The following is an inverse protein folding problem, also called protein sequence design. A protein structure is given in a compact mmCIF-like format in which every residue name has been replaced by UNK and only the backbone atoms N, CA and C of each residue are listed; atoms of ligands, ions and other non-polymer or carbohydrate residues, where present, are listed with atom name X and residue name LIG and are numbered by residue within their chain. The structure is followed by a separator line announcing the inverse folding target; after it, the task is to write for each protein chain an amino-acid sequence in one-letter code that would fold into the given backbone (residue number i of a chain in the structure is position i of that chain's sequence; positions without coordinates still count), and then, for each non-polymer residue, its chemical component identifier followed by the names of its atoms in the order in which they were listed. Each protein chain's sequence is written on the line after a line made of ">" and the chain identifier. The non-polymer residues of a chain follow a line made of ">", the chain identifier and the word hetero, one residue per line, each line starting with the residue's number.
data_IF_201058431644
#
_entry.id   IF_201058431644
#
_cell.length_a   1.000
_cell.length_b   1.000
_cell.length_c   1.000
_cell.angle_alpha   90.00
_cell.angle_beta   90.00
_cell.angle_gamma   90.00
#
_symmetry.space_group_name_H-M   'P 1'
#
loop_
_entity.id
_entity.type
_entity.pdbx_description
1 polymer ?
#
# COMPACT_ATOMS: atom_id res chain seq x y z
N UNK A 1 29.51 -37.56 2.11
CA UNK A 1 28.95 -36.74 1.16
C UNK A 1 28.55 -36.17 2.19
N UNK A 2 28.97 -34.64 2.42
CA UNK A 2 27.95 -33.50 2.81
C UNK A 2 27.37 -32.76 2.10
N UNK A 3 25.99 -32.58 2.08
CA UNK A 3 25.47 -31.35 0.95
C UNK A 3 25.96 -30.04 0.87
N UNK A 4 26.29 -29.53 -0.03
CA UNK A 4 26.63 -28.68 -0.31
C UNK A 4 25.85 -27.42 0.29
N UNK A 5 26.08 -26.83 1.19
CA UNK A 5 25.22 -25.35 1.72
C UNK A 5 24.93 -24.17 0.24
N UNK A 6 24.11 -24.54 -0.10
CA UNK A 6 23.45 -23.18 -1.01
C UNK A 6 23.90 -21.81 -0.69
N UNK A 7 24.14 -20.67 -1.32
CA UNK A 7 24.29 -18.94 -0.56
C UNK A 7 23.55 -18.80 0.56
N UNK A 8 23.59 -19.12 1.50
CA UNK A 8 22.96 -18.49 2.70
C UNK A 8 22.48 -17.06 2.35
N UNK A 9 21.55 -16.93 2.29
CA UNK A 9 20.96 -15.36 2.30
C UNK A 9 21.21 -14.90 3.50
N UNK A 10 21.77 -14.18 3.69
CA UNK A 10 22.54 -13.43 4.85
C UNK A 10 21.67 -12.25 5.20
N UNK A 11 21.68 -12.01 6.43
CA UNK A 11 20.57 -10.95 7.34
C UNK A 11 20.75 -9.84 6.80
N UNK A 12 22.25 -9.31 5.88
CA UNK A 12 22.47 -8.15 6.11
C UNK A 12 21.86 -7.93 4.24
N UNK A 13 21.59 -9.41 4.05
CA UNK A 13 21.30 -8.80 2.37
C UNK A 13 19.79 -8.64 2.40
N UNK A 14 18.97 -9.52 3.59
CA UNK A 14 17.40 -9.19 3.46
C UNK A 14 17.34 -7.72 3.83
N UNK A 15 18.04 -6.60 4.35
CA UNK A 15 18.27 -5.51 4.92
C UNK A 15 17.56 -4.58 4.12
N UNK A 16 18.81 -5.27 2.98
CA UNK A 16 19.04 -3.73 1.88
C UNK A 16 17.79 -4.06 1.30
N UNK A 17 17.23 -5.33 0.52
CA UNK A 17 16.29 -5.71 -0.25
C UNK A 17 14.85 -5.11 0.69
N UNK A 18 14.67 -4.68 1.96
CA UNK A 18 13.65 -3.99 2.55
C UNK A 18 13.92 -2.60 2.34
N UNK A 19 15.10 -1.76 2.47
CA UNK A 19 15.33 -0.63 2.19
C UNK A 19 14.91 -0.33 0.38
N UNK A 20 14.64 -1.01 -0.33
CA UNK A 20 14.77 -0.78 -1.61
C UNK A 20 13.35 -0.94 -2.04
N UNK A 21 12.74 -1.58 -1.36
CA UNK A 21 11.32 -1.53 -1.28
C UNK A 21 10.67 -0.26 -0.67
N UNK A 22 11.34 -0.18 0.55
CA UNK A 22 10.81 1.36 0.97
C UNK A 22 11.34 2.57 0.36
N UNK A 23 12.45 2.58 -0.31
CA UNK A 23 12.74 3.37 -1.55
C UNK A 23 11.61 3.44 -2.48
N UNK A 24 11.08 2.39 -3.14
CA UNK A 24 10.69 2.47 -4.08
C UNK A 24 8.59 3.05 -3.62
N UNK A 25 8.40 2.59 -2.17
CA UNK A 25 7.43 3.38 -1.38
C UNK A 25 7.01 4.51 -1.63
N UNK A 26 8.42 5.38 -1.92
CA UNK A 26 8.25 6.75 -1.59
C UNK A 26 8.20 7.74 -3.03
N UNK A 27 8.20 6.74 -4.02
CA UNK A 27 8.45 7.23 -5.69
C UNK A 27 7.73 6.64 -6.04
N UNK A 28 6.87 5.46 -6.05
CA UNK A 28 6.18 4.66 -7.24
C UNK A 28 4.87 5.63 -7.47
N UNK A 29 4.47 6.24 -6.99
CA UNK A 29 3.26 7.09 -6.91
C UNK A 29 1.95 6.22 -7.41
N UNK A 30 1.97 5.52 -6.57
CA UNK A 30 0.86 4.50 -6.95
C UNK A 30 0.21 3.30 -5.76
N UNK A 31 -0.61 3.58 -5.46
CA UNK A 31 -1.45 3.72 -4.88
C UNK A 31 -1.36 1.90 -4.37
N UNK A 32 -1.69 1.09 -5.30
CA UNK A 32 -1.60 -0.33 -5.29
C UNK A 32 -0.13 -1.03 -4.86
N UNK A 33 0.64 -0.42 -5.44
CA UNK A 33 1.96 -0.48 -5.99
C UNK A 33 2.38 -0.47 -4.08
N UNK A 34 1.90 1.19 -3.41
CA UNK A 34 2.24 1.41 -2.22
C UNK A 34 1.70 0.06 -1.24
N UNK A 35 0.41 -0.20 -1.03
CA UNK A 35 -0.10 -1.18 -0.40
C UNK A 35 0.35 -2.63 -0.38
N UNK A 36 0.72 -3.32 -1.86
CA UNK A 36 1.80 -4.17 -1.90
C UNK A 36 3.06 -4.20 -1.23
N UNK A 37 3.83 -3.02 -1.42
CA UNK A 37 4.91 -2.94 -0.71
C UNK A 37 4.63 -3.16 0.84
N UNK A 38 3.97 -2.46 1.21
CA UNK A 38 3.32 -2.33 2.96
C UNK A 38 3.08 -3.46 3.07
N UNK A 39 2.03 -4.81 2.25
CA UNK A 39 1.82 -5.92 2.79
C UNK A 39 2.94 -7.10 2.75
N UNK A 40 3.97 -6.65 1.63
CA UNK A 40 5.07 -7.39 1.74
C UNK A 40 6.10 -7.42 2.66
N UNK A 41 6.09 -5.67 3.28
CA UNK A 41 6.93 -5.35 4.63
C UNK A 41 6.24 -6.26 5.45
N UNK A 42 5.17 -6.50 5.97
CA UNK A 42 4.48 -6.99 6.92
C UNK A 42 4.48 -8.63 7.20
N UNK A 43 4.05 -9.37 5.58
CA UNK A 43 4.94 -10.53 5.27
C UNK A 43 5.52 -10.93 5.74
N UNK A 44 6.86 -10.28 5.23
CA UNK A 44 8.07 -11.12 5.54
C UNK A 44 8.91 -10.69 6.73
N UNK A 45 8.31 -9.61 7.37
CA UNK A 45 9.57 -9.22 8.45
C UNK A 45 8.65 -9.52 9.84
N UNK A 46 9.12 -10.36 11.11
CA UNK A 46 8.87 -10.08 12.41
C UNK A 46 8.63 -8.87 12.75
N UNK A 47 7.55 -9.16 13.82
CA UNK A 47 7.30 -8.19 14.98
C UNK A 47 8.37 -7.47 15.34
N UNK A 48 9.60 -7.87 15.67
CA UNK A 48 10.48 -7.15 16.35
C UNK A 48 11.52 -6.59 15.28
N UNK A 49 11.18 -7.21 14.06
CA UNK A 49 12.33 -6.22 12.93
C UNK A 49 11.70 -4.85 12.91
N UNK A 50 10.08 -5.21 12.18
CA UNK A 50 9.44 -3.85 12.56
C UNK A 50 9.54 -2.68 13.58
N UNK A 51 9.38 -3.07 14.69
CA UNK A 51 9.73 -2.34 15.72
C UNK A 51 11.70 -1.57 15.93
N UNK A 52 12.29 -2.25 15.00
CA UNK A 52 13.81 -1.95 15.02
C UNK A 52 14.09 -0.98 13.90
N UNK A 53 12.96 -1.20 12.76
CA UNK A 53 13.31 -0.98 11.15
C UNK A 53 12.42 0.20 10.54
N UNK A 54 11.04 0.47 12.09
CA UNK A 54 10.14 1.47 11.64
C UNK A 54 10.85 3.20 11.64
N UNK A 55 11.62 3.28 12.43
CA UNK A 55 12.12 4.72 12.55
C UNK A 55 13.04 4.69 11.17
N UNK A 56 13.88 3.94 10.57
CA UNK A 56 14.99 4.12 9.80
C UNK A 56 13.90 3.85 8.27
N UNK A 57 12.99 3.06 8.34
CA UNK A 57 12.26 3.39 7.08
C UNK A 57 11.45 4.19 7.28
N UNK A 58 10.61 5.29 8.35
CA UNK A 58 9.70 6.38 8.25
C UNK A 58 10.27 7.12 9.42
N UNK A 59 11.52 7.80 9.01
CA UNK A 59 12.49 9.16 9.52
C UNK A 59 11.48 10.09 10.27
N UNK A 60 11.61 10.73 11.61
CA UNK A 60 10.96 11.68 11.70
C UNK A 60 9.55 11.92 11.81
N UNK A 61 8.60 10.91 11.12
CA UNK A 61 7.00 10.70 11.60
C UNK A 61 6.93 9.58 12.32
N UNK A 62 6.79 10.00 13.75
CA UNK A 62 7.04 9.00 14.61
C UNK A 62 4.92 8.62 14.89
N UNK A 63 4.00 9.32 14.56
CA UNK A 63 2.65 8.87 13.87
C UNK A 63 2.65 7.75 13.18
N UNK A 64 3.84 7.76 11.98
CA UNK A 64 3.52 7.25 10.99
C UNK A 64 4.10 5.89 11.13
N UNK A 65 5.32 5.88 11.55
CA UNK A 65 5.80 4.60 12.30
C UNK A 65 4.39 4.00 13.73
N UNK A 66 4.27 4.50 14.30
CA UNK A 66 3.13 3.92 15.17
C UNK A 66 1.78 3.19 14.50
N UNK A 67 1.30 4.00 13.47
CA UNK A 67 0.26 3.34 12.31
C UNK A 67 0.74 2.21 11.60
N UNK A 68 1.82 1.95 10.70
CA UNK A 68 2.74 1.32 10.56
C UNK A 68 2.52 -0.37 11.34
N UNK A 69 3.03 -0.14 12.70
CA UNK A 69 3.44 -0.92 13.58
C UNK A 69 2.32 -1.32 14.03
N UNK A 70 1.15 -0.98 14.06
CA UNK A 70 -0.76 -0.97 14.52
C UNK A 70 -1.31 -1.89 13.72
N UNK A 71 -0.77 -1.95 12.64
CA UNK A 71 -1.55 -2.69 11.41
C UNK A 71 -1.97 -4.24 11.77
N UNK A 72 -3.30 -4.33 11.84
CA UNK A 72 -3.50 -5.39 12.22
C UNK A 72 -4.81 -6.07 11.20
N UNK A 73 -6.08 -5.38 10.81
CA UNK A 73 -6.90 -5.22 9.46
C UNK A 73 -6.06 -4.72 8.85
N UNK A 74 -5.37 -5.67 7.89
CA UNK A 74 -4.79 -4.50 6.23
C UNK A 74 -5.34 -3.70 5.75
N UNK A 75 -6.70 -3.83 5.37
CA UNK A 75 -7.56 -3.44 4.30
C UNK A 75 -7.67 -1.85 5.19
N UNK A 76 -8.34 -1.94 6.06
CA UNK A 76 -8.45 -0.81 6.91
C UNK A 76 -7.09 0.32 7.32
N UNK A 77 -6.38 -0.50 7.75
CA UNK A 77 -5.47 -0.06 8.93
C UNK A 77 -4.48 0.26 7.80
N UNK A 78 -3.96 -0.01 6.77
CA UNK A 78 -3.44 0.04 5.17
C UNK A 78 -3.63 0.97 3.98
N UNK A 79 -4.89 1.74 4.57
CA UNK A 79 -5.60 3.16 3.80
C UNK A 79 -5.62 4.38 4.83
N UNK A 80 -5.40 3.74 6.43
CA UNK A 80 -5.44 5.03 7.12
C UNK A 80 -3.81 5.19 7.31
N UNK A 81 -3.23 4.01 7.08
CA UNK A 81 -1.32 4.67 6.98
C UNK A 81 -0.74 5.59 5.94
N UNK A 82 -1.15 4.84 4.15
CA UNK A 82 -0.86 5.04 3.50
C UNK A 82 -1.60 6.61 2.91
N UNK A 83 -2.77 7.33 3.69
CA UNK A 83 -3.28 8.88 3.52
C UNK A 83 -2.44 9.54 4.16
N UNK A 84 -2.08 8.93 5.67
CA UNK A 84 -0.82 10.13 6.71
C UNK A 84 0.81 9.67 6.04
N UNK A 85 0.97 8.59 5.30
CA UNK A 85 2.17 8.16 4.07
C UNK A 85 2.29 10.13 3.36
N UNK A 86 1.31 9.49 2.38
CA UNK A 86 1.09 10.25 1.08
C UNK A 86 0.95 11.72 1.74
N UNK A 87 0.56 12.52 2.56
CA UNK A 87 0.28 13.43 3.42
C UNK A 87 1.52 14.23 3.60
N UNK A 88 2.07 12.69 4.59
CA UNK A 88 3.64 13.62 5.04
C UNK A 88 4.36 13.68 3.52
N UNK A 89 4.25 13.30 2.77
CA UNK A 89 5.54 13.78 1.52
C UNK A 89 5.24 14.88 1.14
N UNK A 90 4.14 16.20 1.03
CA UNK A 90 4.20 17.38 0.76
C UNK A 90 4.15 17.43 -0.61
N UNK A 91 4.99 18.33 -1.14
CA UNK A 91 5.53 18.57 -2.24
C UNK A 91 5.69 17.63 -3.27
N UNK A 92 6.46 16.28 -2.78
CA UNK A 92 6.54 15.36 -3.59
C UNK A 92 5.27 14.00 -3.85
N UNK A 93 4.36 14.60 -3.11
CA UNK A 93 2.99 13.45 -2.96
C UNK A 93 2.81 13.29 -4.47
N UNK A 94 2.06 12.06 -4.66
CA UNK A 94 2.22 11.47 -5.92
C UNK A 94 0.96 10.85 -6.18
N UNK A 95 -0.01 10.88 -4.75
CA UNK A 95 -0.89 9.80 -4.39
C UNK A 95 -2.18 10.69 -3.91
N UNK A 96 -3.32 10.83 -4.37
CA UNK A 96 -4.14 11.51 -3.87
C UNK A 96 -5.77 10.39 -3.77
N UNK A 97 -5.95 9.88 -2.60
CA UNK A 97 -6.80 8.99 -2.39
C UNK A 97 -8.23 9.93 -1.73
N UNK A 98 -9.93 9.77 -2.30
CA UNK A 98 -10.62 10.58 -1.58
C UNK A 98 -11.63 9.49 -1.49
N UNK A 99 -12.54 9.29 -0.09
CA UNK A 99 -13.55 8.19 -0.07
C UNK A 99 -14.83 8.93 -1.33
N UNK A 100 -15.51 7.75 -1.45
CA UNK A 100 -16.42 8.38 -2.75
C UNK A 100 -18.11 7.68 -1.90
N UNK A 101 -18.97 8.26 -2.81
CA UNK A 101 -20.75 8.04 -2.61
C UNK A 101 -20.86 7.49 -4.10
N UNK A 102 -20.57 7.75 -5.10
CA UNK A 102 -20.42 7.24 -5.94
C UNK A 102 -19.69 8.29 -7.09
N UNK A 103 -19.33 7.75 -8.49
CA UNK A 103 -19.14 8.25 -9.74
C UNK A 103 -19.69 7.92 -10.83
N UNK A 104 -19.84 8.58 -12.07
CA UNK A 104 -19.99 8.09 -12.92
C UNK A 104 -19.04 8.03 -14.43
N UNK A 105 -18.86 7.31 -14.97
CA UNK A 105 -17.80 7.40 -15.88
C UNK A 105 -18.34 6.90 -17.22
N UNK A 106 -18.55 7.59 -18.22
CA UNK A 106 -19.22 6.93 -19.28
C UNK A 106 -20.51 6.79 -19.77
N UNK A 107 -21.05 8.07 -18.77
CA UNK A 107 -22.39 8.11 -18.62
C UNK A 107 -23.17 6.30 -17.79
N UNK A 108 -22.31 6.08 -17.40
CA UNK A 108 -22.69 4.79 -16.22
C UNK A 108 -22.18 5.26 -14.94
N UNK A 109 -23.60 4.96 -13.76
CA UNK A 109 -23.37 5.44 -12.54
C UNK A 109 -22.51 4.43 -12.15
N UNK A 110 -21.30 3.99 -10.96
CA UNK A 110 -21.07 3.70 -9.86
C UNK A 110 -21.48 4.18 -9.11
N UNK A 111 -21.82 2.93 -7.70
CA UNK A 111 -22.33 3.09 -6.99
C UNK A 111 -21.59 2.31 -5.86
N UNK A 112 -21.43 3.32 -4.46
CA UNK A 112 -20.63 1.92 -3.43
C UNK A 112 -21.36 1.16 -2.95
N UNK A 113 -20.52 -0.19 -3.40
CA UNK A 113 -21.50 -1.28 -3.16
C UNK A 113 -21.69 -1.77 -1.63
N UNK A 114 -23.15 -2.36 -1.20
CA UNK A 114 -24.05 -1.92 0.12
C UNK A 114 -22.68 -2.95 1.05
N UNK A 115 -21.88 -3.95 0.71
CA UNK A 115 -20.90 -5.03 1.68
C UNK A 115 -19.78 -4.19 1.79
N UNK A 116 -19.66 -3.19 1.27
CA UNK A 116 -18.13 -2.62 1.09
C UNK A 116 -18.08 -1.03 2.21
N UNK A 117 -17.69 -1.49 3.30
CA UNK A 117 -17.62 -0.04 4.77
C UNK A 117 -17.29 1.19 3.96
N UNK A 118 -16.48 0.89 2.58
CA UNK A 118 -15.66 2.55 2.66
C UNK A 118 -15.27 2.63 0.20
N UNK A 119 -15.62 3.17 -0.20
CA UNK A 119 -15.39 3.17 -1.59
C UNK A 119 -14.53 4.24 -1.95
N UNK A 120 -13.45 4.13 -2.55
CA UNK A 120 -12.40 5.01 -2.41
C UNK A 120 -11.74 5.34 -4.28
N UNK A 121 -11.19 6.33 -4.43
CA UNK A 121 -10.64 6.58 -5.88
C UNK A 121 -9.34 7.16 -5.41
N UNK A 122 -8.38 6.91 -6.12
CA UNK A 122 -6.70 7.07 -6.05
C UNK A 122 -6.26 7.59 -7.15
N UNK A 123 -5.77 8.89 -7.39
CA UNK A 123 -4.95 9.37 -8.69
C UNK A 123 -3.54 9.17 -8.15
N UNK A 124 -3.20 8.12 -9.09
CA UNK A 124 -1.96 7.58 -9.17
C UNK A 124 -0.91 8.60 -9.93
N UNK A 125 -0.27 9.60 -9.90
CA UNK A 125 0.66 10.35 -10.57
C UNK A 125 2.01 9.43 -11.14
N UNK A 126 2.42 8.23 -10.79
CA UNK A 126 3.07 7.25 -11.37
C UNK A 126 3.19 7.19 -12.65
N UNK A 127 2.08 6.22 -13.05
CA UNK A 127 1.50 5.41 -13.62
C UNK A 127 0.56 6.52 -14.54
N UNK A 128 0.34 7.47 -14.07
CA UNK A 128 -1.28 8.46 -14.34
C UNK A 128 -2.32 8.09 -14.70
N UNK A 129 -2.70 7.27 -13.58
CA UNK A 129 -4.01 7.12 -13.65
C UNK A 129 -4.53 7.28 -12.75
N UNK A 130 -5.64 7.00 -12.65
CA UNK A 130 -7.13 6.79 -11.92
C UNK A 130 -7.81 5.48 -11.56
N UNK A 131 -7.44 5.48 -10.35
CA UNK A 131 -7.94 3.53 -10.05
C UNK A 131 -8.97 3.72 -8.63
N UNK A 132 -10.26 2.95 -9.12
CA UNK A 132 -11.22 2.39 -8.07
C UNK A 132 -11.68 1.26 -8.47
N UNK A 133 -12.00 0.80 -6.99
CA UNK A 133 -12.84 -0.65 -6.94
C UNK A 133 -14.24 -0.54 -7.11
N UNK A 134 -14.73 -0.97 -7.96
CA UNK A 134 -16.09 -1.56 -7.75
C UNK A 134 -16.53 -3.23 -8.12
N UNK A 135 -17.81 -3.81 -7.55
CA UNK A 135 -18.11 -4.97 -7.46
C UNK A 135 -19.06 -4.63 -8.64
N UNK A 136 -18.98 -5.29 -9.89
CA UNK A 136 -19.75 -5.81 -10.95
C UNK A 136 -20.90 -6.91 -10.48
N UNK A 137 -21.89 -6.42 -9.85
CA UNK A 137 -23.04 -7.47 -9.97
C UNK A 137 -23.40 -8.09 -11.21
N UNK A 138 -22.84 -8.54 -11.81
CA UNK A 138 -22.73 -9.43 -13.15
C UNK A 138 -21.70 -10.53 -12.93
N UNK A 139 -22.58 -12.04 -12.75
CA UNK A 139 -21.99 -13.31 -12.36
C UNK A 139 -20.67 -12.82 -10.99
N UNK A 140 -20.91 -12.44 -10.45
CA UNK A 140 -19.97 -12.54 -8.97
C UNK A 140 -18.47 -12.45 -9.00
N UNK A 141 -18.21 -11.63 -10.52
CA UNK A 141 -17.14 -10.91 -10.71
C UNK A 141 -16.49 -9.67 -10.08
N UNK A 142 -15.55 -9.80 -9.63
CA UNK A 142 -15.01 -8.16 -9.38
C UNK A 142 -13.82 -8.12 -10.20
N UNK A 143 -14.29 -6.71 -11.23
CA UNK A 143 -13.48 -6.11 -11.85
C UNK A 143 -12.86 -4.68 -11.22
N UNK A 144 -11.18 -4.81 -11.82
CA UNK A 144 -10.50 -3.58 -11.52
C UNK A 144 -11.29 -2.44 -12.86
N UNK A 145 -11.05 -1.28 -12.41
CA UNK A 145 -11.09 -0.52 -13.22
C UNK A 145 -10.07 0.49 -13.18
N UNK A 146 -9.29 0.63 -14.54
CA UNK A 146 -8.32 2.11 -14.33
C UNK A 146 -8.61 2.46 -15.52
N UNK A 147 -8.21 3.54 -15.31
CA UNK A 147 -8.70 4.53 -16.13
C UNK A 147 -7.39 5.71 -16.35
#
# INVERSE_FOLDING_TARGET
>A
MRPSDGPGITVVGIAKEFESLVDCLYNCGDYDMQATIIETLLRYTTRSVRHKMASAWFPNYVKLQSLFLGIKDFESDCRTFLGHFNEGLSDKKQVWSYPMMFCTVEGRSLVKPEDLAEFWVDFNFGPGTVSFYYVFKVNNTTETICI
#
